data_IF_192694914398
#
_entry.id   IF_192694914398
#
_cell.length_a   1.000
_cell.length_b   1.000
_cell.length_c   1.000
_cell.angle_alpha   90.00
_cell.angle_beta   90.00
_cell.angle_gamma   90.00
#
_symmetry.space_group_name_H-M   'P 1'
#
loop_
_entity.id
_entity.type
_entity.pdbx_description
1 polymer ?
#
# COMPACT_ATOMS: atom_id res chain seq x y z
N UNK A 1 3.79 -16.68 -18.54
CA UNK A 1 4.45 -15.24 -19.13
C UNK A 1 4.17 -13.82 -17.99
N UNK A 2 5.65 -13.36 -17.42
CA UNK A 2 5.50 -12.39 -16.27
C UNK A 2 4.55 -11.32 -16.84
N UNK A 3 3.31 -10.96 -16.27
CA UNK A 3 2.88 -9.43 -16.58
C UNK A 3 3.69 -8.00 -16.50
N UNK A 4 3.12 -7.62 -17.22
CA UNK A 4 4.24 -6.10 -17.05
C UNK A 4 2.76 -4.89 -16.74
N UNK A 5 3.69 -4.29 -16.34
CA UNK A 5 2.34 -3.04 -15.83
C UNK A 5 3.47 -1.84 -16.09
N UNK A 6 2.61 -0.78 -16.94
CA UNK A 6 3.58 0.25 -17.04
C UNK A 6 2.53 1.22 -15.99
N UNK A 7 3.86 1.90 -15.24
CA UNK A 7 3.07 2.43 -13.97
C UNK A 7 3.04 4.19 -14.46
N UNK A 8 1.62 4.91 -15.00
CA UNK A 8 1.24 6.07 -14.67
C UNK A 8 0.93 6.85 -13.30
N UNK A 9 2.24 7.51 -12.65
CA UNK A 9 1.92 7.71 -11.00
C UNK A 9 0.62 8.08 -10.24
N UNK A 10 0.46 7.65 -9.32
CA UNK A 10 -0.68 8.42 -8.53
C UNK A 10 -2.23 7.24 -8.82
N UNK A 11 -2.16 6.38 -10.24
CA UNK A 11 -3.44 6.07 -10.94
C UNK A 11 -3.09 4.35 -10.80
N UNK A 12 -3.00 4.11 -9.71
CA UNK A 12 -2.63 2.18 -9.18
C UNK A 12 -4.39 2.28 -9.34
N UNK A 13 -5.19 0.98 -9.93
CA UNK A 13 -6.01 0.58 -9.55
C UNK A 13 -6.04 -0.06 -8.48
N UNK A 14 -7.45 -0.45 -7.82
CA UNK A 14 -7.51 -1.90 -7.08
C UNK A 14 -7.15 -3.10 -7.75
N UNK A 15 -7.47 -3.35 -8.81
CA UNK A 15 -7.09 -4.25 -9.66
C UNK A 15 -5.31 -5.03 -10.16
N UNK A 16 -4.82 -3.54 -10.44
CA UNK A 16 -3.07 -3.66 -10.35
C UNK A 16 -2.92 -4.10 -9.10
N UNK A 17 -3.30 -3.25 -8.09
CA UNK A 17 -3.02 -3.88 -6.36
C UNK A 17 -3.22 -5.10 -6.24
N UNK A 18 -3.88 -5.44 -6.76
CA UNK A 18 -4.65 -7.34 -6.56
C UNK A 18 -3.16 -8.06 -7.09
N UNK A 19 -3.36 -7.59 -8.29
CA UNK A 19 -2.41 -8.04 -9.23
C UNK A 19 -0.85 -8.03 -8.77
N UNK A 20 -0.28 -7.32 -8.39
CA UNK A 20 0.94 -7.30 -7.65
C UNK A 20 0.91 -7.76 -6.42
N UNK A 21 0.13 -7.85 -5.62
CA UNK A 21 -0.70 -8.78 -4.43
C UNK A 21 0.28 -10.23 -4.61
N UNK A 22 -1.19 -10.39 -5.85
CA UNK A 22 -0.91 -12.40 -5.77
C UNK A 22 0.12 -12.45 -6.54
N UNK A 23 1.03 -11.58 -7.49
CA UNK A 23 1.83 -12.68 -9.09
C UNK A 23 3.35 -11.32 -8.78
N UNK A 24 4.13 -11.76 -9.01
CA UNK A 24 5.56 -10.84 -9.43
C UNK A 24 5.02 -10.36 -11.05
N UNK A 25 4.93 -8.91 -10.83
CA UNK A 25 4.62 -7.97 -12.31
C UNK A 25 6.35 -7.68 -12.59
N UNK A 26 6.28 -7.41 -14.05
CA UNK A 26 7.26 -6.34 -13.87
C UNK A 26 6.54 -5.07 -14.01
N UNK A 27 7.22 -3.59 -13.49
CA UNK A 27 7.01 -2.04 -13.44
C UNK A 27 7.95 -1.86 -14.56
N UNK A 28 7.41 -0.41 -14.91
CA UNK A 28 8.27 0.08 -15.76
C UNK A 28 7.70 1.58 -15.54
N UNK A 29 8.03 2.44 -15.87
CA UNK A 29 7.45 3.98 -15.09
C UNK A 29 6.87 4.48 -16.71
N UNK A 30 5.58 5.44 -16.74
CA UNK A 30 5.28 6.32 -17.83
C UNK A 30 6.40 7.12 -18.06
N UNK A 31 6.45 7.04 -19.47
CA UNK A 31 7.60 8.28 -19.92
C UNK A 31 7.81 9.79 -19.33
N UNK A 32 5.88 9.77 -19.00
CA UNK A 32 5.58 11.40 -18.90
C UNK A 32 5.87 12.03 -17.84
N UNK A 33 6.02 10.94 -16.86
CA UNK A 33 6.77 10.99 -15.28
C UNK A 33 7.65 11.38 -15.39
N UNK A 34 8.90 11.73 -16.01
CA UNK A 34 10.59 11.69 -16.06
C UNK A 34 10.44 13.10 -15.83
N UNK A 35 9.76 14.02 -16.37
CA UNK A 35 9.81 14.97 -16.22
C UNK A 35 9.34 15.96 -14.61
N UNK A 36 8.56 15.91 -14.44
CA UNK A 36 8.20 15.89 -12.67
C UNK A 36 9.41 15.70 -11.79
N UNK A 37 9.62 14.64 -12.24
CA UNK A 37 11.00 13.52 -11.46
C UNK A 37 12.06 14.74 -11.39
N UNK A 38 12.28 14.75 -12.46
CA UNK A 38 13.61 15.84 -12.60
C UNK A 38 13.58 16.90 -12.22
N UNK A 39 12.38 17.87 -12.71
CA UNK A 39 12.11 18.97 -12.25
C UNK A 39 11.86 19.11 -10.44
N UNK A 40 11.53 18.31 -9.85
CA UNK A 40 11.66 18.10 -8.18
C UNK A 40 13.54 18.23 -8.04
N UNK A 41 13.63 17.08 -8.20
CA UNK A 41 15.27 16.91 -8.22
C UNK A 41 16.04 18.56 -8.33
N UNK A 42 15.91 19.13 -9.04
CA UNK A 42 16.47 20.56 -9.75
C UNK A 42 16.29 21.46 -8.93
N UNK A 43 14.75 21.59 -8.43
CA UNK A 43 14.63 22.45 -7.08
C UNK A 43 15.01 22.23 -6.08
N UNK A 44 15.50 20.96 -5.37
CA UNK A 44 15.87 20.62 -3.85
C UNK A 44 17.39 21.17 -4.73
N UNK A 45 17.78 20.96 -6.00
CA UNK A 45 19.28 21.78 -5.69
C UNK A 45 19.45 23.35 -5.93
N UNK A 46 18.57 23.77 -6.22
CA UNK A 46 18.44 25.11 -6.54
C UNK A 46 18.10 25.92 -4.82
N UNK A 47 17.30 25.44 -4.44
CA UNK A 47 17.16 25.48 -3.19
C UNK A 47 18.31 25.44 -2.07
N UNK A 48 19.16 24.53 -2.27
CA UNK A 48 20.44 24.20 -1.43
C UNK A 48 21.37 25.31 -1.68
N UNK A 49 21.33 25.33 -3.31
CA UNK A 49 22.49 26.31 -3.70
C UNK A 49 22.54 28.30 -3.02
N UNK A 50 20.87 28.01 -2.79
CA UNK A 50 20.43 29.75 -2.19
C UNK A 50 20.96 29.28 -0.77
N UNK A 51 21.36 28.40 -0.27
CA UNK A 51 21.52 28.59 1.47
C UNK A 51 20.62 28.61 1.97
N UNK A 52 19.09 28.25 1.66
CA UNK A 52 17.60 27.76 2.51
C UNK A 52 18.06 26.87 3.07
N UNK A 53 17.56 26.70 4.77
CA UNK A 53 17.50 25.94 5.67
C UNK A 53 16.14 24.98 5.24
N UNK A 54 16.44 23.83 5.38
CA UNK A 54 15.40 22.89 4.74
C UNK A 54 15.26 21.94 6.14
N UNK A 55 14.42 21.42 6.60
CA UNK A 55 14.34 20.34 7.65
C UNK A 55 14.23 19.04 6.50
N UNK A 56 15.02 18.04 7.12
CA UNK A 56 15.83 16.71 6.32
C UNK A 56 16.71 16.59 5.35
N UNK A 57 17.17 17.71 4.48
CA UNK A 57 17.39 18.79 3.40
C UNK A 57 18.70 18.47 4.02
N UNK A 58 19.29 19.73 4.54
CA UNK A 58 20.42 20.40 4.94
C UNK A 58 20.44 20.39 6.66
N UNK A 59 19.52 20.25 7.57
CA UNK A 59 19.61 20.14 8.71
C UNK A 59 19.38 18.49 8.98
N UNK A 60 19.49 18.40 10.60
CA UNK A 60 19.55 17.19 10.75
C UNK A 60 18.24 16.64 11.68
N UNK A 61 17.79 15.48 12.44
CA UNK A 61 16.38 15.33 12.43
C UNK A 61 15.77 15.23 13.67
N UNK A 62 14.73 15.24 13.80
CA UNK A 62 14.40 15.41 15.15
C UNK A 62 14.75 16.62 16.62
N UNK A 63 15.13 16.41 17.23
CA UNK A 63 15.86 17.33 18.19
C UNK A 63 17.11 18.36 17.55
N UNK A 64 17.72 18.13 16.08
CA UNK A 64 18.66 18.35 15.63
C UNK A 64 18.01 19.48 13.91
N UNK A 65 16.65 19.54 14.14
CA UNK A 65 15.68 19.78 13.29
C UNK A 65 16.11 21.36 12.92
N UNK A 66 16.66 22.16 13.86
CA UNK A 66 17.49 23.45 13.91
C UNK A 66 18.68 23.51 13.69
N UNK A 67 19.70 22.31 13.45
CA UNK A 67 21.19 22.35 12.90
C UNK A 67 21.55 22.24 12.01
N UNK A 68 22.28 23.45 11.02
CA UNK A 68 22.40 23.21 9.67
C UNK A 68 23.60 21.98 9.66
N UNK A 69 23.59 21.03 8.47
CA UNK A 69 24.30 20.15 8.40
C UNK A 69 25.16 20.54 7.55
N UNK A 70 26.49 20.92 7.35
CA UNK A 70 27.52 21.14 5.48
C UNK A 70 27.54 20.50 4.93
N UNK A 71 27.54 20.63 4.28
CA UNK A 71 27.13 19.84 2.60
C UNK A 71 27.96 18.90 1.96
N UNK A 72 29.41 19.07 2.59
CA UNK A 72 30.03 17.91 2.71
C UNK A 72 29.69 16.77 3.75
N UNK A 73 29.20 16.77 4.34
CA UNK A 73 28.18 15.65 5.45
C UNK A 73 26.89 15.02 5.02
N UNK A 74 26.39 15.81 3.96
CA UNK A 74 24.61 15.61 3.37
C UNK A 74 24.91 14.02 3.30
N UNK A 75 25.72 13.26 2.06
CA UNK A 75 25.79 12.12 1.66
C UNK A 75 26.07 11.48 3.50
N UNK A 76 26.51 11.63 4.37
CA UNK A 76 27.01 10.58 5.15
C UNK A 76 25.90 10.86 5.76
N UNK A 77 25.41 12.14 6.22
CA UNK A 77 23.86 12.04 7.09
C UNK A 77 22.75 10.90 6.17
N UNK A 78 22.90 11.10 4.80
CA UNK A 78 21.36 9.94 4.25
C UNK A 78 22.03 8.70 4.55
N UNK A 79 23.19 8.49 4.22
CA UNK A 79 23.51 6.90 4.99
C UNK A 79 23.07 6.96 6.00
N UNK A 80 23.53 7.50 7.06
CA UNK A 80 23.42 7.27 8.62
C UNK A 80 21.87 7.37 8.85
N UNK A 81 20.81 8.24 8.34
CA UNK A 81 19.65 7.93 8.16
C UNK A 81 18.75 6.62 8.06
N UNK A 82 19.64 5.89 7.10
CA UNK A 82 18.79 4.87 6.45
C UNK A 82 19.26 3.91 7.54
N UNK A 83 20.49 3.66 8.02
CA UNK A 83 21.00 2.85 8.78
C UNK A 83 20.39 3.01 10.27
N UNK A 84 20.32 4.04 10.90
CA UNK A 84 19.95 3.92 12.16
C UNK A 84 18.67 4.10 12.60
N UNK A 85 17.64 4.10 11.08
CA UNK A 85 16.27 3.95 11.46
C UNK A 85 15.95 2.30 10.99
N UNK A 86 16.76 1.70 10.26
CA UNK A 86 16.43 -0.29 10.32
C UNK A 86 16.36 -0.09 11.35
N UNK A 87 15.90 -0.28 12.14
CA UNK A 87 15.29 -1.20 13.55
C UNK A 87 14.36 -1.74 14.32
N UNK A 88 13.68 -2.23 12.68
CA UNK A 88 12.44 -2.88 12.66
C UNK A 88 12.65 -4.25 13.31
N UNK A 89 11.97 -5.31 14.00
CA UNK A 89 12.17 -6.26 14.91
C UNK A 89 11.29 -7.71 14.43
N UNK A 90 10.77 -8.80 14.46
CA UNK A 90 10.45 -9.72 14.72
C UNK A 90 10.43 -10.72 13.36
N UNK A 91 9.53 -11.45 13.08
CA UNK A 91 9.52 -11.85 11.72
C UNK A 91 9.37 -11.32 10.41
N UNK A 92 10.21 -11.38 9.80
CA UNK A 92 10.37 -10.94 7.94
C UNK A 92 8.67 -11.22 7.31
N UNK A 93 8.38 -9.92 6.60
CA UNK A 93 7.26 -9.87 6.11
C UNK A 93 7.08 -10.91 4.81
N UNK A 94 5.84 -11.48 4.43
CA UNK A 94 6.33 -11.97 3.09
C UNK A 94 6.99 -11.41 1.96
N UNK A 95 7.45 -12.27 1.27
CA UNK A 95 7.71 -11.18 -0.17
C UNK A 95 6.54 -10.94 -0.79
N UNK A 96 5.35 -11.25 -0.82
CA UNK A 96 4.21 -10.38 -1.38
C UNK A 96 3.86 -9.40 -1.12
N UNK A 97 3.81 -9.10 0.53
CA UNK A 97 3.86 -7.84 1.17
C UNK A 97 5.28 -6.62 1.18
N UNK A 98 6.07 -7.39 0.77
CA UNK A 98 7.26 -6.85 0.44
C UNK A 98 7.00 -5.88 -0.97
N UNK A 99 6.99 -6.82 -1.84
CA UNK A 99 6.74 -6.46 -3.49
C UNK A 99 5.78 -5.16 -3.46
N UNK A 100 4.72 -5.49 -2.37
CA UNK A 100 3.79 -4.41 -2.53
C UNK A 100 3.68 -3.29 -2.27
N UNK A 101 4.75 -2.88 -1.27
CA UNK A 101 5.21 -1.94 -0.62
C UNK A 101 6.24 -0.92 -1.33
N UNK A 102 7.26 -1.84 -1.82
CA UNK A 102 8.03 -1.51 -3.66
C UNK A 102 7.13 -0.60 -4.22
N UNK A 103 6.24 -1.63 -4.60
CA UNK A 103 5.15 -1.03 -5.57
C UNK A 103 4.66 0.63 -5.26
N UNK A 104 4.28 0.15 -3.87
CA UNK A 104 3.35 1.50 -3.54
C UNK A 104 4.59 2.40 -3.16
N UNK A 105 5.73 2.20 -2.68
CA UNK A 105 6.79 3.52 -2.86
C UNK A 105 7.39 3.88 -4.18
N UNK A 106 7.47 3.44 -5.07
CA UNK A 106 7.96 3.47 -6.47
C UNK A 106 6.80 4.65 -7.05
N UNK A 107 5.15 4.03 -6.93
CA UNK A 107 4.26 4.98 -7.15
C UNK A 107 4.70 6.33 -6.90
N UNK A 108 4.62 6.62 -5.13
CA UNK A 108 4.62 7.54 -4.45
C UNK A 108 5.63 8.78 -5.13
N UNK A 109 6.91 8.08 -4.97
CA UNK A 109 8.46 8.93 -5.50
C UNK A 109 8.18 9.58 -7.25
N UNK A 110 7.49 7.89 -8.04
CA UNK A 110 7.48 9.06 -9.20
C UNK A 110 5.99 9.96 -9.83
N UNK A 111 6.03 9.99 -8.33
CA UNK A 111 4.92 11.57 -8.56
C UNK A 111 5.43 12.74 -8.53
N UNK A 112 6.93 12.83 -8.50
CA UNK A 112 7.62 13.80 -8.49
C UNK A 112 7.29 15.23 -7.67
N UNK A 113 6.87 14.77 -6.23
CA UNK A 113 6.86 15.55 -5.13
C UNK A 113 7.96 15.66 -4.25
N UNK A 114 8.39 14.36 -4.62
CA UNK A 114 9.76 14.15 -3.35
C UNK A 114 11.09 14.49 -3.71
N UNK A 115 11.83 15.07 -4.85
CA UNK A 115 12.76 15.70 -5.02
C UNK A 115 14.24 14.39 -4.95
N UNK A 116 13.27 13.24 -5.16
CA UNK A 116 14.40 11.81 -5.47
C UNK A 116 15.24 11.95 -6.26
N UNK A 117 16.40 11.75 -7.41
CA UNK A 117 16.95 11.24 -8.62
C UNK A 117 15.79 10.19 -9.05
N UNK A 118 15.48 10.05 -10.46
CA UNK A 118 15.21 9.29 -11.09
C UNK A 118 16.16 7.74 -11.00
N UNK A 119 17.87 8.07 -11.16
CA UNK A 119 18.65 6.49 -11.22
C UNK A 119 17.75 5.98 -9.63
N UNK A 120 17.34 6.75 -8.66
CA UNK A 120 17.40 5.92 -7.34
C UNK A 120 15.78 5.08 -7.51
N UNK A 121 14.68 5.62 -8.50
CA UNK A 121 13.59 4.84 -8.54
C UNK A 121 14.02 3.81 -9.07
N UNK A 122 14.59 4.21 -10.21
CA UNK A 122 15.16 2.90 -10.99
C UNK A 122 15.59 2.00 -10.70
N UNK A 123 16.29 2.54 -9.58
CA UNK A 123 17.04 1.31 -9.31
C UNK A 123 15.79 0.19 -8.05
N UNK A 124 15.23 1.00 -7.22
CA UNK A 124 14.08 0.93 -6.89
C UNK A 124 13.51 -0.47 -8.09
N UNK A 125 12.96 -0.09 -8.88
CA UNK A 125 12.44 -0.60 -10.23
C UNK A 125 13.13 -2.00 -10.40
N UNK A 126 14.07 -1.71 -10.90
CA UNK A 126 15.34 -2.97 -11.07
C UNK A 126 15.05 -4.27 -10.38
N UNK A 127 15.92 -3.74 -8.62
CA UNK A 127 15.25 -4.67 -7.68
C UNK A 127 13.95 -5.33 -7.61
N UNK A 128 12.74 -5.17 -8.05
CA UNK A 128 11.39 -5.15 -7.44
C UNK A 128 11.53 -6.09 -9.24
N UNK A 129 11.88 -5.72 -10.15
CA UNK A 129 11.67 -6.49 -11.55
C UNK A 129 12.58 -7.94 -11.25
N UNK A 130 13.63 -7.52 -10.42
CA UNK A 130 14.48 -8.58 -10.46
C UNK A 130 14.13 -9.80 -9.41
N UNK A 131 12.93 -9.20 -8.61
CA UNK A 131 12.29 -10.54 -7.62
C UNK A 131 13.06 -10.37 -6.27
N UNK A 132 13.89 -9.31 -5.96
CA UNK A 132 15.29 -9.01 -5.15
C UNK A 132 14.43 -8.19 -4.06
N UNK A 133 13.83 -8.85 -3.32
CA UNK A 133 12.33 -8.44 -2.09
C UNK A 133 13.51 -7.67 -0.93
N UNK A 134 13.90 -6.76 -0.26
CA UNK A 134 14.30 -6.98 1.33
C UNK A 134 13.91 -7.24 2.07
N UNK A 135 14.81 -8.00 3.05
CA UNK A 135 14.28 -8.28 4.34
C UNK A 135 13.61 -8.01 5.08
N UNK A 136 12.55 -6.94 5.70
CA UNK A 136 11.57 -6.30 6.06
C UNK A 136 10.80 -6.72 7.19
N UNK A 137 11.39 -6.32 8.98
CA UNK A 137 10.69 -7.31 9.71
C UNK A 137 9.19 -6.41 10.08
N UNK A 138 7.81 -7.24 10.69
CA UNK A 138 6.52 -7.02 10.25
C UNK A 138 6.43 -6.02 11.56
N UNK A 139 7.09 -5.52 12.35
CA UNK A 139 7.31 -4.77 13.53
C UNK A 139 8.37 -3.80 13.83
N UNK A 140 7.64 -2.44 14.24
CA UNK A 140 8.45 -1.00 14.71
C UNK A 140 8.16 0.01 13.85
N UNK A 141 7.45 -0.41 12.79
CA UNK A 141 6.39 1.08 12.29
C UNK A 141 5.34 1.47 13.25
N UNK A 142 5.08 2.82 13.05
CA UNK A 142 4.09 3.19 14.53
C UNK A 142 3.01 3.92 13.77
N UNK A 143 3.14 4.11 12.49
CA UNK A 143 2.43 5.02 11.38
C UNK A 143 2.34 6.37 11.78
N UNK A 144 2.99 7.28 12.72
CA UNK A 144 2.62 8.47 13.22
C UNK A 144 3.63 9.35 12.22
N UNK A 145 5.11 8.99 11.95
CA UNK A 145 6.13 9.72 11.43
C UNK A 145 6.03 8.84 10.04
N UNK A 146 5.58 8.53 9.85
CA UNK A 146 5.90 7.62 8.49
C UNK A 146 6.38 6.29 8.89
N UNK A 147 6.44 5.06 8.10
CA UNK A 147 6.96 3.95 8.10
C UNK A 147 8.28 3.67 8.69
N UNK A 148 8.76 4.67 8.88
CA UNK A 148 10.88 4.81 8.90
C UNK A 148 11.16 3.71 9.16
N UNK A 149 10.84 2.59 10.23
CA UNK A 149 11.65 1.40 10.06
C UNK A 149 11.32 0.51 9.60
N UNK A 150 10.58 -0.01 8.35
CA UNK A 150 10.20 -0.77 7.32
C UNK A 150 11.20 -0.28 6.20
N UNK A 151 10.43 0.94 5.78
CA UNK A 151 11.02 1.79 4.55
C UNK A 151 12.65 1.35 4.34
N UNK A 152 13.41 1.93 6.12
CA UNK A 152 14.78 1.70 6.10
C UNK A 152 15.16 0.89 6.04
N UNK A 153 14.59 -0.15 6.17
CA UNK A 153 15.05 -1.76 6.03
C UNK A 153 14.80 -1.65 4.37
N UNK A 154 14.02 -1.66 3.79
CA UNK A 154 13.86 -1.80 2.19
C UNK A 154 14.67 -0.87 1.54
N UNK A 155 15.24 -0.28 2.33
CA UNK A 155 16.10 1.13 1.46
C UNK A 155 17.85 0.67 1.73
N UNK A 156 18.02 -0.62 2.64
CA UNK A 156 19.53 -0.55 3.39
C UNK A 156 20.25 -1.22 1.97
N UNK A 157 18.91 -1.84 1.42
CA UNK A 157 19.57 -2.60 -0.22
C UNK A 157 20.56 -1.55 -0.98
N UNK A 158 19.66 -0.56 -1.42
CA UNK A 158 20.29 0.73 -2.31
C UNK A 158 21.81 1.19 -1.60
N UNK A 159 22.03 0.43 -0.55
CA UNK A 159 23.33 0.96 -0.12
C UNK A 159 24.15 0.14 -0.51
N UNK A 160 23.73 -1.52 -0.67
CA UNK A 160 24.51 -2.48 -0.42
C UNK A 160 24.70 -3.21 0.63
N UNK A 161 23.79 -2.94 1.79
CA UNK A 161 23.34 -2.82 3.00
C UNK A 161 22.49 -4.01 3.10
N UNK A 162 22.13 -4.56 4.48
CA UNK A 162 21.40 -5.45 4.64
C UNK A 162 20.70 -6.72 3.93
N UNK A 163 19.81 -7.41 4.21
CA UNK A 163 19.44 -8.45 3.18
C UNK A 163 18.17 -8.72 2.63
N UNK A 164 18.04 -9.78 1.27
CA UNK A 164 16.80 -9.33 0.19
C UNK A 164 16.82 -11.28 0.73
N UNK A 165 15.29 -11.37 0.31
CA UNK A 165 14.67 -12.90 -0.04
C UNK A 165 14.77 -12.92 -1.88
N UNK A 166 15.52 -13.57 -2.64
CA UNK A 166 15.40 -14.06 -3.72
C UNK A 166 14.81 -15.52 -4.03
N UNK A 167 13.81 -15.50 -4.18
CA UNK A 167 13.03 -17.22 -5.07
C UNK A 167 13.27 -18.34 -3.66
N UNK A 168 13.18 -17.71 -2.28
CA UNK A 168 13.28 -18.19 -1.09
C UNK A 168 14.45 -18.53 -0.73
N UNK A 169 15.37 -17.90 -1.02
CA UNK A 169 16.90 -17.77 -0.41
C UNK A 169 16.76 -16.28 0.42
N UNK A 170 17.92 -16.58 1.28
CA UNK A 170 18.19 -15.15 1.74
C UNK A 170 19.88 -14.50 1.63
N UNK A 171 19.42 -13.91 1.05
CA UNK A 171 21.11 -13.10 0.69
C UNK A 171 21.77 -11.81 1.07
N UNK A 172 22.25 -11.66 0.95
CA UNK A 172 22.81 -10.29 1.26
C UNK A 172 22.67 -8.97 0.36
N UNK A 173 22.52 -7.78 1.20
CA UNK A 173 22.02 -6.91 -0.06
C UNK A 173 22.78 -6.58 -1.18
N UNK A 174 24.02 -6.35 -0.87
CA UNK A 174 25.08 -6.62 -2.43
C UNK A 174 25.13 -7.99 -2.98
N UNK A 175 24.31 -8.80 -2.73
CA UNK A 175 24.43 -9.93 -3.82
C UNK A 175 22.91 -9.87 -4.61
N UNK A 176 21.86 -9.06 -3.42
CA UNK A 176 20.86 -8.49 -4.34
C UNK A 176 21.37 -7.83 -5.59
N UNK A 177 21.62 -6.66 -4.88
CA UNK A 177 22.27 -5.50 -6.22
C UNK A 177 22.72 -6.54 -7.26
N UNK A 178 23.73 -6.98 -7.23
CA UNK A 178 24.50 -7.87 -8.33
C UNK A 178 24.14 -8.64 -9.48
N UNK A 179 22.63 -9.25 -8.22
CA UNK A 179 21.62 -10.16 -9.13
C UNK A 179 20.48 -9.11 -10.24
N UNK A 180 20.69 -7.55 -9.39
CA UNK A 180 19.44 -6.69 -10.23
C UNK A 180 20.15 -5.92 -11.18
N UNK A 181 21.86 -6.39 -11.29
CA UNK A 181 23.10 -5.37 -12.27
C UNK A 181 23.32 -4.52 -11.65
N UNK A 182 23.05 -4.17 -10.41
CA UNK A 182 23.09 -2.83 -10.11
C UNK A 182 24.50 -2.54 -8.73
N UNK A 183 25.01 -1.11 -8.53
CA UNK A 183 25.79 -1.39 -7.23
C UNK A 183 25.49 -0.56 -6.50
N UNK A 184 26.07 -0.36 -5.00
CA UNK A 184 25.55 0.63 -4.14
C UNK A 184 25.42 1.85 -4.41
N UNK A 185 24.53 2.68 -4.26
CA UNK A 185 24.01 4.33 -4.97
C UNK A 185 24.47 4.91 -3.75
N UNK A 186 25.34 5.84 -3.43
CA UNK A 186 25.30 6.85 -3.10
C UNK A 186 24.15 7.91 -2.92
N UNK A 187 23.25 8.10 -1.73
CA UNK A 187 22.64 9.04 -1.27
C UNK A 187 22.53 10.68 -1.82
N UNK A 188 21.96 11.34 -2.25
CA UNK A 188 22.29 12.33 -2.22
C UNK A 188 21.41 13.72 -1.42
N UNK A 189 20.76 14.89 -1.43
CA UNK A 189 20.26 15.36 0.10
C UNK A 189 18.67 14.66 -0.28
N UNK A 190 18.18 14.93 0.64
CA UNK A 190 17.05 14.36 0.61
C UNK A 190 16.21 13.27 0.99
N UNK A 191 17.27 12.44 -0.15
CA UNK A 191 16.93 11.19 -0.48
C UNK A 191 16.60 10.14 -0.11
N UNK A 192 17.36 9.88 1.43
CA UNK A 192 17.56 9.24 2.65
C UNK A 192 15.96 9.43 3.31
N UNK A 193 15.62 10.83 3.68
CA UNK A 193 14.39 11.04 3.80
C UNK A 193 12.95 10.71 2.84
N UNK A 194 13.03 10.67 1.25
CA UNK A 194 11.99 10.54 0.60
C UNK A 194 12.13 8.92 0.35
N UNK A 195 12.84 8.36 0.84
CA UNK A 195 12.78 6.81 1.14
C UNK A 195 12.27 6.31 2.50
N UNK A 196 13.07 6.78 3.56
CA UNK A 196 12.05 6.16 4.67
C UNK A 196 10.83 7.32 5.08
N UNK A 197 10.76 8.05 4.19
CA UNK A 197 9.29 8.74 5.18
C UNK A 197 8.07 8.15 4.13
N UNK A 198 7.00 8.05 4.67
CA UNK A 198 5.69 7.55 3.76
C UNK A 198 5.08 6.64 4.43
N UNK A 199 3.56 5.93 4.26
CA UNK A 199 2.49 5.41 4.79
C UNK A 199 2.90 3.45 4.05
N UNK A 200 3.52 3.25 2.95
CA UNK A 200 3.64 2.58 2.30
C UNK A 200 3.54 0.84 2.83
N UNK A 201 4.23 0.61 4.35
CA UNK A 201 3.99 -0.05 4.41
C UNK A 201 2.57 -0.45 5.20
N UNK A 202 1.88 0.41 6.33
CA UNK A 202 0.93 0.41 6.38
C UNK A 202 -0.46 0.39 5.75
N UNK A 203 0.14 0.97 4.49
CA UNK A 203 -0.81 0.71 2.96
C UNK A 203 -0.68 -0.64 2.73
N UNK A 204 -0.17 -1.02 2.60
CA UNK A 204 0.73 -2.76 2.07
C UNK A 204 -0.27 -3.63 3.10
N UNK A 205 0.03 -3.47 3.74
CA UNK A 205 -0.70 -4.61 5.11
C UNK A 205 -1.93 -4.09 5.01
N UNK A 206 -2.66 -3.35 4.75
CA UNK A 206 -4.04 -2.55 5.23
C UNK A 206 -4.84 -3.28 4.10
N UNK A 207 -4.23 -3.06 2.46
CA UNK A 207 -4.85 -3.61 1.61
C UNK A 207 -4.53 -4.93 1.45
N UNK A 208 -3.67 -5.49 1.92
CA UNK A 208 -3.69 -7.24 1.88
C UNK A 208 -5.07 -7.62 3.02
N UNK A 209 -5.15 -6.93 3.94
CA UNK A 209 -6.72 -7.37 4.85
C UNK A 209 -7.33 -7.25 4.18
N UNK A 210 -7.72 -5.85 3.17
CA UNK A 210 -8.81 -5.70 2.41
C UNK A 210 -8.97 -6.77 1.61
N UNK A 211 -8.17 -6.89 0.54
CA UNK A 211 -8.10 -7.85 -0.38
C UNK A 211 -9.08 -9.46 -0.02
N UNK A 212 -7.84 -9.60 1.41
CA UNK A 212 -8.46 -11.25 2.11
C UNK A 212 -9.96 -11.01 2.62
N UNK A 213 -10.47 -9.60 2.66
CA UNK A 213 -11.85 -9.34 3.45
C UNK A 213 -13.09 -9.75 2.59
N UNK A 214 -12.37 -9.10 1.26
CA UNK A 214 -13.33 -9.04 -0.16
C UNK A 214 -13.57 -10.59 -0.28
N UNK A 215 -12.45 -11.74 -0.09
CA UNK A 215 -12.09 -13.02 -0.68
C UNK A 215 -13.35 -14.07 0.55
N UNK A 216 -13.05 -13.29 1.52
CA UNK A 216 -13.82 -13.80 2.75
C UNK A 216 -15.12 -13.57 2.98
N UNK A 217 -15.63 -12.26 2.43
CA UNK A 217 -16.94 -12.16 2.21
C UNK A 217 -17.62 -12.87 1.22
N UNK A 218 -17.16 -12.93 -0.43
CA UNK A 218 -17.63 -13.50 -1.29
C UNK A 218 -17.63 -15.05 -0.36
N UNK A 219 -16.98 -15.88 0.26
CA UNK A 219 -17.24 -16.78 0.69
C UNK A 219 -17.91 -16.96 1.73
N UNK A 220 -18.32 -16.06 2.42
CA UNK A 220 -19.24 -15.99 3.42
C UNK A 220 -20.99 -16.01 3.11
N UNK A 221 -21.25 -15.31 1.84
CA UNK A 221 -22.30 -15.04 0.74
C UNK A 221 -22.93 -16.29 0.23
N UNK A 222 -21.46 -17.31 0.05
CA UNK A 222 -21.71 -18.16 -0.88
C UNK A 222 -22.07 -19.77 0.82
N UNK A 223 -21.46 -19.71 1.49
CA UNK A 223 -21.23 -20.41 2.32
C UNK A 223 -23.31 -20.05 3.15
N UNK A 224 -23.36 -19.08 3.33
CA UNK A 224 -24.44 -18.73 3.94
C UNK A 224 -25.50 -18.67 3.27
N UNK A 225 -25.59 -18.65 1.88
CA UNK A 225 -26.48 -19.34 1.04
C UNK A 225 -26.82 -20.98 0.83
N UNK A 226 -26.08 -21.80 0.72
CA UNK A 226 -26.17 -23.18 1.10
C UNK A 226 -26.25 -23.08 2.52
N UNK A 227 -25.94 -22.58 3.63
CA UNK A 227 -26.54 -22.67 4.90
C UNK A 227 -28.42 -22.29 5.38
N UNK A 228 -28.47 -21.53 4.00
CA UNK A 228 -30.52 -21.07 3.80
C UNK A 228 -30.82 -22.52 3.41
N UNK A 229 -30.31 -23.01 2.66
CA UNK A 229 -30.54 -24.24 1.82
C UNK A 229 -30.68 -25.62 2.49
N UNK A 230 -29.31 -25.87 3.25
CA UNK A 230 -29.94 -26.92 4.15
C UNK A 230 -30.53 -27.01 5.31
N UNK A 231 -30.87 -25.64 5.64
CA UNK A 231 -31.91 -25.33 7.14
C UNK A 231 -32.86 -25.30 6.44
N UNK A 232 -33.46 -25.96 5.13
CA UNK A 232 -34.76 -25.53 4.47
C UNK A 232 -35.23 -24.00 5.06
N UNK A 233 -34.75 -23.00 4.56
CA UNK A 233 -34.55 -21.32 4.84
C UNK A 233 -35.82 -21.14 4.22
N UNK A 234 -36.21 -19.81 4.79
CA UNK A 234 -37.15 -18.48 4.10
C UNK A 234 -36.47 -18.05 2.77
N UNK A 235 -36.92 -18.14 1.33
CA UNK A 235 -36.00 -17.25 0.69
C UNK A 235 -36.84 -15.07 0.67
N UNK A 236 -38.41 -15.20 1.41
CA UNK A 236 -38.88 -14.05 1.48
C UNK A 236 -37.97 -12.91 2.52
N UNK A 237 -36.91 -13.10 3.04
CA UNK A 237 -36.05 -12.16 3.69
C UNK A 237 -34.62 -11.62 2.75
N UNK A 238 -34.92 -12.25 1.68
CA UNK A 238 -34.00 -11.35 0.76
C UNK A 238 -34.47 -10.77 -0.32
N UNK A 239 -36.33 -10.29 -0.15
CA UNK A 239 -36.87 -9.93 -1.33
C UNK A 239 -36.32 -8.44 -1.40
N UNK A 240 -36.57 -8.18 -2.48
CA UNK A 240 -36.11 -6.67 -2.75
C UNK A 240 -36.39 -5.32 -2.19
N UNK A 241 -38.16 -5.63 -2.22
CA UNK A 241 -39.05 -4.66 -1.20
C UNK A 241 -38.61 -4.13 -0.04
N UNK A 242 -38.10 -5.25 0.93
CA UNK A 242 -37.14 -5.13 2.04
C UNK A 242 -36.07 -4.19 2.29
N UNK A 243 -35.29 -4.71 1.70
CA UNK A 243 -34.06 -3.97 1.09
C UNK A 243 -34.45 -2.49 0.83
N UNK A 244 -34.85 -2.28 -0.33
CA UNK A 244 -35.37 -0.54 -0.77
C UNK A 244 -36.32 -0.06 0.14
N UNK A 245 -36.70 -0.66 0.91
CA UNK A 245 -37.52 0.58 1.77
C UNK A 245 -36.57 0.74 3.21
N UNK A 246 -35.61 0.24 3.38
CA UNK A 246 -35.08 0.39 4.02
C UNK A 246 -33.48 1.31 3.69
N UNK A 247 -32.82 1.20 2.09
CA UNK A 247 -32.80 2.00 1.80
C UNK A 247 -31.00 1.93 1.98
N UNK A 248 -30.20 1.23 2.51
CA UNK A 248 -28.90 0.83 2.96
C UNK A 248 -28.31 0.07 1.43
N UNK A 249 -27.48 1.01 0.65
CA UNK A 249 -26.99 0.03 -0.68
C UNK A 249 -26.22 -1.20 -0.91
N UNK A 250 -25.59 -0.83 -0.13
CA UNK A 250 -24.99 -1.93 0.41
C UNK A 250 -25.62 -3.13 0.80
N UNK A 251 -26.63 -2.95 1.69
CA UNK A 251 -27.74 -4.54 2.17
C UNK A 251 -28.81 -4.64 0.67
N UNK A 252 -28.81 -3.66 -0.08
CA UNK A 252 -29.64 -3.96 -1.15
C UNK A 252 -28.54 -4.81 -2.27
N UNK A 253 -27.38 -4.86 -2.19
CA UNK A 253 -26.29 -5.49 -3.45
C UNK A 253 -26.36 -6.90 -2.82
N UNK A 254 -26.01 -6.67 -1.12
CA UNK A 254 -26.16 -8.45 -0.76
C UNK A 254 -27.17 -8.95 -0.62
N UNK A 255 -28.24 -8.93 -0.71
CA UNK A 255 -29.56 -8.94 -0.87
C UNK A 255 -29.69 -9.74 -2.51
N UNK A 256 -29.54 -8.62 -3.40
CA UNK A 256 -29.57 -9.25 -4.95
C UNK A 256 -28.06 -10.78 -4.96
N UNK A 257 -27.35 -10.55 -4.75
CA UNK A 257 -26.28 -11.59 -4.44
C UNK A 257 -26.68 -12.94 -3.80
N UNK A 258 -27.47 -12.53 -2.21
CA UNK A 258 -28.16 -13.83 -2.12
C UNK A 258 -29.72 -14.47 -2.98
N UNK A 259 -29.96 -13.93 -3.65
CA UNK A 259 -30.81 -13.70 -4.41
C UNK A 259 -30.85 -14.68 -5.80
N UNK A 260 -29.33 -14.48 -6.44
CA UNK A 260 -28.84 -14.66 -7.21
C UNK A 260 -28.18 -16.05 -6.95
N UNK A 261 -27.57 -16.20 -5.99
CA UNK A 261 -26.95 -17.15 -5.37
C UNK A 261 -27.81 -18.57 -5.32
N UNK A 262 -29.18 -18.14 -4.39
CA UNK A 262 -30.16 -19.12 -4.12
C UNK A 262 -31.23 -20.08 -5.16
N UNK A 263 -31.50 -18.57 -6.11
CA UNK A 263 -32.30 -18.92 -7.00
C UNK A 263 -33.65 -19.43 -6.50
N UNK A 264 -33.51 -20.63 -7.57
CA UNK A 264 -34.72 -21.13 -7.11
C UNK A 264 -34.25 -22.99 -6.91
N UNK A 265 -35.05 -23.63 -6.35
CA UNK A 265 -34.21 -25.59 -5.70
C UNK A 265 -35.15 -26.26 -5.83
N UNK A 266 -35.11 -27.20 -5.85
CA UNK A 266 -35.82 -28.46 -5.47
C UNK A 266 -36.39 -28.69 -3.63
N UNK A 267 -35.02 -28.03 -2.89
CA UNK A 267 -34.96 -27.64 -1.74
C UNK A 267 -35.91 -26.84 -1.46
N UNK A 268 -35.83 -25.76 -1.91
CA UNK A 268 -37.29 -24.29 -1.98
C UNK A 268 -38.59 -25.01 -2.01
N UNK A 269 -38.94 -25.37 -2.79
CA UNK A 269 -40.24 -26.32 -3.09
C UNK A 269 -40.47 -27.18 -1.97
N UNK A 270 -39.47 -28.26 -1.46
CA UNK A 270 -39.80 -29.25 -0.43
C UNK A 270 -40.52 -28.70 0.52
N UNK A 271 -40.39 -27.46 1.15
CA UNK A 271 -40.31 -26.74 2.28
C UNK A 271 -41.80 -25.24 2.25
N UNK A 272 -42.12 -25.69 0.97
CA UNK A 272 -43.03 -24.04 0.23
C UNK A 272 -44.30 -24.32 1.36
N UNK A 273 -45.15 -25.13 2.30
CA UNK A 273 -45.82 -25.20 3.18
C UNK A 273 -45.65 -25.42 4.75
N UNK A 274 -44.04 -25.11 5.07
CA UNK A 274 -43.43 -25.21 6.37
C UNK A 274 -44.72 -24.33 7.26
N UNK A 275 -44.42 -24.72 8.07
CA UNK A 275 -44.92 -24.30 9.90
C UNK A 275 -44.56 -22.75 9.93
N UNK A 276 -43.05 -23.36 10.20
CA UNK A 276 -42.25 -22.27 10.81
C UNK A 276 -42.34 -20.49 10.38
N UNK A 277 -42.84 -19.90 10.87
CA UNK A 277 -43.35 -18.68 10.68
C UNK A 277 -42.17 -17.36 10.25
N UNK A 278 -41.54 -17.85 10.75
CA UNK A 278 -39.57 -17.07 10.99
C UNK A 278 -38.31 -18.08 11.18
N UNK A 279 -37.26 -17.65 10.12
CA UNK A 279 -35.88 -18.42 10.81
C UNK A 279 -35.43 -17.05 11.60
N UNK A 280 -34.36 -18.13 12.14
CA UNK A 280 -33.57 -17.77 13.08
C UNK A 280 -32.63 -16.74 12.56
N UNK A 281 -32.40 -15.16 12.91
CA UNK A 281 -31.45 -14.16 13.08
C UNK A 281 -29.96 -14.50 11.72
N UNK A 282 -29.73 -15.55 12.53
CA UNK A 282 -28.29 -15.88 11.25
C UNK A 282 -28.57 -16.57 9.85
N UNK A 283 -30.11 -16.21 9.72
CA UNK A 283 -30.23 -16.66 8.35
C UNK A 283 -31.05 -15.10 7.63
N UNK A 284 -31.92 -15.25 8.40
CA UNK A 284 -32.81 -14.38 7.85
C UNK A 284 -32.24 -12.51 7.91
N UNK A 285 -31.31 -12.05 8.76
CA UNK A 285 -30.40 -11.38 9.28
C UNK A 285 -29.08 -10.79 8.40
N UNK A 286 -29.38 -12.30 7.26
CA UNK A 286 -27.51 -11.73 6.86
C UNK A 286 -27.96 -10.79 5.58
N UNK A 287 -28.82 -10.27 4.72
CA UNK A 287 -28.58 -8.93 4.02
C UNK A 287 -27.93 -8.21 4.82
N UNK A 288 -28.98 -7.40 6.08
CA UNK A 288 -28.37 -6.86 7.55
C UNK A 288 -27.49 -6.49 7.75
N UNK A 289 -26.49 -7.64 8.36
CA UNK A 289 -25.54 -8.17 9.26
C UNK A 289 -24.46 -7.93 7.62
N UNK A 290 -24.54 -8.56 6.88
CA UNK A 290 -23.16 -8.82 5.95
C UNK A 290 -23.66 -7.08 5.18
N UNK A 291 -24.90 -6.51 4.56
CA UNK A 291 -24.41 -5.19 4.31
C UNK A 291 -23.82 -4.60 4.66
N UNK A 292 -24.04 -4.62 6.47
CA UNK A 292 -23.13 -3.94 7.10
C UNK A 292 -21.74 -4.00 6.80
N UNK A 293 -21.51 -5.36 6.77
CA UNK A 293 -19.80 -5.55 6.47
C UNK A 293 -19.33 -4.75 4.94
N UNK A 294 -20.22 -5.17 3.83
CA UNK A 294 -19.67 -4.69 2.70
C UNK A 294 -19.57 -3.19 2.57
N UNK A 295 -20.42 -2.24 3.68
CA UNK A 295 -19.72 -1.09 3.95
C UNK A 295 -18.70 -0.27 4.27
N UNK A 296 -18.36 -1.24 5.08
CA UNK A 296 -16.73 -0.92 5.86
C UNK A 296 -15.84 -1.37 4.94
N UNK A 297 -16.25 -2.49 4.27
CA UNK A 297 -14.91 -2.52 3.48
C UNK A 297 -14.85 -1.82 2.37
N UNK A 298 -15.91 -1.52 1.52
CA UNK A 298 -16.48 -0.08 0.63
C UNK A 298 -15.29 0.71 1.19
N UNK A 299 -15.59 1.41 2.30
CA UNK A 299 -14.77 2.58 2.80
C UNK A 299 -13.70 2.46 3.20
N UNK A 300 -13.51 1.17 3.69
CA UNK A 300 -11.48 0.85 3.53
C UNK A 300 -11.14 1.05 2.20
N UNK A 301 -11.30 0.60 1.23
CA UNK A 301 -11.25 0.14 -0.15
C UNK A 301 -11.13 1.97 -0.65
N UNK A 302 -12.13 2.44 -0.28
CA UNK A 302 -11.79 4.12 -0.99
C UNK A 302 -10.67 4.87 -0.38
N UNK A 303 -10.66 4.35 0.80
CA UNK A 303 -9.61 5.08 1.84
C UNK A 303 -8.38 4.60 1.56
N UNK A 304 -8.32 3.46 1.51
CA UNK A 304 -6.88 2.56 0.88
C UNK A 304 -6.42 2.77 -0.92
N UNK A 305 -7.58 2.85 -1.38
CA UNK A 305 -7.07 3.22 -2.90
C UNK A 305 -6.38 4.81 -3.28
N UNK A 306 -7.36 5.59 -2.01
CA UNK A 306 -6.66 7.12 -2.00
C UNK A 306 -4.99 7.07 -1.65
N UNK A 307 -5.25 6.18 -0.52
CA UNK A 307 -3.03 6.35 0.00
C UNK A 307 -2.30 5.88 -0.50
N UNK A 308 -2.77 4.54 -1.67
CA UNK A 308 -1.58 3.51 -2.75
C UNK A 308 -1.24 4.78 -3.77
N UNK A 309 -2.20 5.95 -3.93
CA UNK A 309 -1.48 6.81 -5.01
C UNK A 309 -0.93 8.07 -4.18
N UNK A 310 -1.36 8.33 -2.94
CA UNK A 310 -0.73 9.42 -2.39
C UNK A 310 0.90 9.56 -2.66
N UNK A 311 1.10 11.06 -2.41
CA UNK A 311 2.35 11.19 -1.86
C UNK A 311 2.72 11.38 -0.41
N UNK A 312 3.33 10.77 0.43
CA UNK A 312 3.45 10.24 2.06
C UNK A 312 4.52 11.05 2.41
N UNK A 313 5.76 10.89 1.39
CA UNK A 313 7.04 11.84 2.08
C UNK A 313 6.86 13.07 2.60
N UNK A 314 7.78 13.54 3.19
CA UNK A 314 8.15 14.81 3.48
C UNK A 314 9.47 14.85 3.97
N UNK A 315 9.84 17.03 3.56
CA UNK A 315 9.09 17.26 2.83
C UNK A 315 8.72 17.60 1.02
N UNK A 316 7.56 18.56 0.75
CA UNK A 316 7.37 18.22 -0.11
C UNK A 316 7.47 19.18 -1.02
N UNK A 317 8.47 18.72 -2.08
CA UNK A 317 8.99 19.59 -3.58
C UNK A 317 7.44 20.18 -4.49
N UNK A 318 7.54 21.71 -4.57
CA UNK A 318 6.18 22.23 -5.65
C UNK A 318 7.34 22.76 -6.36
N UNK A 319 8.10 22.03 -7.80
CA UNK A 319 8.73 22.79 -8.53
C UNK A 319 8.22 24.26 -9.04
N UNK A 320 6.98 23.95 -9.51
CA UNK A 320 6.38 24.75 -10.02
C UNK A 320 6.32 26.18 -9.75
N UNK A 321 6.52 25.75 -8.00
CA UNK A 321 6.74 27.33 -7.56
C UNK A 321 7.87 27.33 -6.63
N UNK A 322 8.92 27.07 -6.94
CA UNK A 322 10.40 26.57 -6.37
C UNK A 322 10.50 26.80 -5.13
N UNK A 323 9.55 26.06 -4.52
CA UNK A 323 9.43 25.98 -2.97
C UNK A 323 9.34 24.01 -2.40
N UNK A 324 9.54 24.31 -1.01
CA UNK A 324 9.93 22.97 -0.25
C UNK A 324 8.78 23.41 1.14
N UNK A 325 8.13 22.57 1.15
CA UNK A 325 6.77 23.03 1.88
C UNK A 325 6.92 21.87 2.74
N UNK A 326 7.26 21.64 4.48
CA UNK A 326 7.23 21.06 5.27
C UNK A 326 5.70 20.51 6.13
N UNK A 327 4.84 19.60 5.77
CA UNK A 327 3.79 18.97 6.07
C UNK A 327 3.43 17.72 7.22
N UNK A 328 2.35 17.06 6.72
CA UNK A 328 2.30 15.65 7.98
C UNK A 328 1.53 14.73 7.22
N UNK A 329 1.81 14.61 5.75
CA UNK A 329 1.12 13.46 4.61
C UNK A 329 1.82 12.46 5.20
N UNK A 330 3.04 12.09 5.75
CA UNK A 330 2.96 10.31 6.48
C UNK A 330 2.39 9.76 7.69
N UNK A 331 1.69 10.62 8.14
CA UNK A 331 1.00 10.48 9.65
C UNK A 331 -0.19 9.17 8.96
N UNK A 332 -0.30 7.91 8.60
CA UNK A 332 -1.09 6.97 8.55
C UNK A 332 -2.58 6.90 9.24
N UNK A 333 -2.85 7.93 9.50
CA UNK A 333 -4.18 7.98 10.70
C UNK A 333 -5.40 7.58 9.39
N UNK A 334 -5.70 7.48 8.17
CA UNK A 334 -6.40 7.33 7.46
C UNK A 334 -6.10 6.00 7.17
N UNK A 335 -5.38 5.10 7.44
CA UNK A 335 -5.06 4.31 6.62
C UNK A 335 -5.42 2.91 8.54
N UNK A 336 -5.31 3.68 9.32
CA UNK A 336 -5.59 3.01 10.33
C UNK A 336 -6.83 3.15 10.57
N UNK A 337 -8.07 3.69 10.55
CA UNK A 337 -9.26 3.58 11.46
C UNK A 337 -10.15 2.78 10.12
#
# INVERSE_FOLDING_TARGET
MTSSLTLSPGQLSLADIRKINQNPVQLQLAPESIAAITESQETVHQIIAQGRTIYGVNTGFGLLANTLIPNEELEHLQHSIVLSHAAGIGDFMDSSTVRLMMALKINSLSRGFSGIRLEVIEALIALYNAEVYPCVPEKGSVGASGDLAPLAHLSTILLGEGEVMHHGQRLSGKKGLEIAGLSPITLGPKEGLALLNGTQASCALALQGLLKSEDLFAAALISGSLSVEAALGSRRPFDPKIHQVRGHQSQIDVAACYRNLLGHSAIEKSHENCEAVQDPYSLRCQPQVMGACLTQIRNAAQILHIEANAVSDNPLVFANENDIISGGNFHAEPVAM
#
